data_IF_949815564208
#
_entry.id   IF_949815564208
#
_cell.length_a   1.000
_cell.length_b   1.000
_cell.length_c   1.000
_cell.angle_alpha   90.00
_cell.angle_beta   90.00
_cell.angle_gamma   90.00
#
_symmetry.space_group_name_H-M   'P 1'
#
loop_
_entity.id
_entity.type
_entity.pdbx_description
1 polymer ?
#
# COMPACT_ATOMS: atom_id res chain seq x y z
N UNK A 1 46.30 19.01 -26.64
CA UNK A 1 45.24 17.50 -26.53
C UNK A 1 45.96 16.05 -26.55
N UNK A 2 45.90 16.13 -25.07
CA UNK A 2 46.49 15.01 -24.95
C UNK A 2 45.51 13.60 -24.40
N UNK A 3 45.70 12.06 -25.15
CA UNK A 3 45.15 11.02 -24.92
C UNK A 3 45.81 10.40 -23.54
N UNK A 4 44.84 9.90 -22.69
CA UNK A 4 45.78 9.32 -21.69
C UNK A 4 44.92 7.92 -21.19
N UNK A 5 44.57 7.01 -22.03
CA UNK A 5 45.65 6.05 -21.51
C UNK A 5 45.50 5.06 -19.92
N UNK A 6 44.55 3.77 -19.46
CA UNK A 6 44.98 2.76 -19.55
C UNK A 6 45.22 2.82 -17.51
N UNK A 7 44.37 2.28 -17.06
CA UNK A 7 44.64 0.92 -15.99
C UNK A 7 43.69 0.10 -16.16
N UNK A 8 44.21 -0.53 -16.57
CA UNK A 8 43.60 -2.34 -16.22
C UNK A 8 44.09 -2.86 -15.31
N UNK A 9 43.06 -3.09 -14.32
CA UNK A 9 43.30 -3.47 -12.50
C UNK A 9 42.91 -4.93 -13.00
N UNK A 10 43.68 -6.13 -12.99
CA UNK A 10 43.76 -7.71 -12.42
C UNK A 10 43.28 -7.57 -10.99
N UNK A 11 42.19 -8.46 -10.94
CA UNK A 11 42.29 -9.46 -10.30
C UNK A 11 42.45 -9.09 -8.69
N UNK A 12 41.61 -9.76 -7.99
CA UNK A 12 41.36 -9.93 -6.73
C UNK A 12 40.02 -11.01 -6.08
N UNK A 13 40.16 -11.80 -6.37
CA UNK A 13 39.00 -13.10 -6.28
C UNK A 13 38.89 -12.89 -4.54
N UNK A 14 38.23 -12.41 -3.79
CA UNK A 14 38.08 -12.78 -2.51
C UNK A 14 37.11 -13.67 -2.21
N UNK A 15 37.20 -14.91 -1.76
CA UNK A 15 36.19 -16.10 -1.51
C UNK A 15 35.52 -15.41 -0.41
N UNK A 16 34.02 -14.91 -0.35
CA UNK A 16 33.61 -14.66 0.56
C UNK A 16 31.55 -14.84 0.27
N UNK A 17 31.17 -16.10 0.64
CA UNK A 17 30.23 -16.50 0.41
C UNK A 17 29.00 -15.74 1.25
N UNK A 18 28.44 -14.65 0.68
CA UNK A 18 27.21 -13.74 0.90
C UNK A 18 26.37 -13.49 -0.30
N UNK A 19 25.67 -14.47 -0.33
CA UNK A 19 24.02 -14.03 -1.51
C UNK A 19 23.34 -13.37 -0.90
N UNK A 20 23.25 -12.24 -1.20
CA UNK A 20 22.29 -11.14 -0.56
C UNK A 20 21.32 -11.64 -1.91
N UNK A 21 20.82 -12.82 -2.12
CA UNK A 21 19.71 -13.09 -2.90
C UNK A 21 18.66 -11.70 -2.47
N UNK A 22 18.95 -10.89 -3.62
CA UNK A 22 17.59 -9.76 -3.44
C UNK A 22 16.60 -10.79 -4.34
N UNK A 23 15.64 -10.96 -3.58
CA UNK A 23 14.36 -12.11 -3.62
C UNK A 23 13.44 -10.33 -4.10
N UNK A 24 13.17 -10.52 -5.71
CA UNK A 24 12.09 -9.75 -5.90
C UNK A 24 11.19 -10.77 -5.95
N UNK A 25 10.47 -9.61 -5.18
CA UNK A 25 8.95 -10.12 -4.68
C UNK A 25 8.13 -10.60 -6.16
N UNK A 26 7.67 -12.44 -5.78
CA UNK A 26 6.37 -13.20 -6.54
C UNK A 26 5.69 -12.54 -7.10
N UNK A 27 5.46 -12.27 -7.96
CA UNK A 27 4.25 -11.35 -8.97
C UNK A 27 2.82 -11.51 -7.78
N UNK A 28 2.67 -12.66 -7.97
CA UNK A 28 1.32 -13.09 -6.77
C UNK A 28 1.24 -12.23 -4.88
N UNK A 29 2.62 -11.87 -4.52
CA UNK A 29 2.78 -11.31 -3.58
C UNK A 29 2.24 -9.98 -3.89
N UNK A 30 2.59 -9.75 -5.09
CA UNK A 30 2.15 -7.97 -5.25
C UNK A 30 0.43 -7.99 -5.45
N UNK A 31 0.45 -8.91 -6.46
CA UNK A 31 -1.57 -9.12 -6.37
C UNK A 31 -2.08 -9.59 -4.90
N UNK A 32 -1.53 -10.22 -3.80
CA UNK A 32 -1.78 -10.41 -2.54
C UNK A 32 -2.16 -8.80 -1.83
N UNK A 33 -1.01 -8.17 -1.74
CA UNK A 33 -0.69 -7.12 -0.97
C UNK A 33 -1.75 -6.23 -1.26
N UNK A 34 -1.80 -5.87 -2.91
CA UNK A 34 -3.15 -4.93 -3.62
C UNK A 34 -4.07 -5.20 -3.19
N UNK A 35 -4.72 -6.52 -2.81
CA UNK A 35 -6.17 -6.82 -2.07
C UNK A 35 -6.49 -6.62 -1.01
N UNK A 36 -4.81 -6.24 -0.32
CA UNK A 36 -5.05 -6.21 1.20
C UNK A 36 -5.81 -4.94 1.59
N UNK A 37 -5.97 -3.61 0.25
CA UNK A 37 -6.19 -2.53 1.40
C UNK A 37 -8.12 -2.49 0.68
N UNK A 38 -8.53 -3.44 0.24
CA UNK A 38 -10.18 -3.65 0.15
C UNK A 38 -11.16 -3.26 1.17
N UNK A 39 -12.13 -2.60 0.96
CA UNK A 39 -13.33 -2.81 2.15
C UNK A 39 -12.91 -1.58 3.01
N UNK A 40 -13.33 -1.46 3.99
CA UNK A 40 -13.85 -0.23 4.80
C UNK A 40 -12.53 0.10 6.05
N UNK A 41 -12.34 0.42 5.94
CA UNK A 41 -11.21 1.70 7.06
C UNK A 41 -11.93 2.60 7.64
N UNK A 42 -11.88 2.46 9.24
CA UNK A 42 -11.87 3.55 9.93
C UNK A 42 -11.44 3.95 11.00
N UNK A 43 -11.17 5.47 11.20
CA UNK A 43 -10.30 6.24 11.93
C UNK A 43 -10.90 7.06 12.83
N UNK A 44 -10.68 7.57 13.68
CA UNK A 44 -11.19 8.80 14.80
C UNK A 44 -12.07 9.89 13.61
N UNK A 45 -10.93 10.44 12.58
CA UNK A 45 -11.33 11.80 11.56
C UNK A 45 -11.26 11.39 9.95
N UNK A 46 -11.25 10.39 9.92
CA UNK A 46 -10.97 9.70 8.42
C UNK A 46 -11.77 8.39 8.37
N UNK A 47 -12.48 7.71 7.12
CA UNK A 47 -12.71 7.01 6.81
C UNK A 47 -12.36 6.51 5.32
N UNK A 48 -12.01 5.37 4.95
CA UNK A 48 -12.07 5.16 3.55
C UNK A 48 -12.49 3.78 3.25
N UNK A 49 -13.18 3.89 1.89
CA UNK A 49 -13.55 2.91 1.82
C UNK A 49 -13.25 2.51 0.01
N UNK A 50 -12.79 1.20 -0.15
CA UNK A 50 -11.95 0.90 -1.13
C UNK A 50 -12.27 -0.64 -1.75
N UNK A 51 -12.83 -0.29 -2.82
CA UNK A 51 -13.24 -1.36 -3.78
C UNK A 51 -12.06 -1.39 -5.07
N UNK A 52 -10.94 -2.13 -4.99
CA UNK A 52 -10.28 -2.83 -6.21
C UNK A 52 -10.50 -3.19 -7.04
N UNK A 53 -11.66 -4.19 -6.91
CA UNK A 53 -12.55 -5.04 -8.11
C UNK A 53 -12.92 -3.92 -9.31
N UNK A 54 -13.76 -2.84 -8.56
CA UNK A 54 -14.17 -1.66 -9.38
C UNK A 54 -12.89 -0.58 -9.36
N UNK A 55 -12.01 -0.72 -9.04
CA UNK A 55 -10.81 0.41 -9.19
C UNK A 55 -11.41 1.97 -8.17
N UNK A 56 -12.13 2.31 -7.30
CA UNK A 56 -12.73 2.89 -6.90
C UNK A 56 -12.58 3.12 -5.64
N UNK A 57 -12.55 4.56 -5.03
CA UNK A 57 -12.20 4.73 -3.02
C UNK A 57 -13.23 5.86 -3.11
N UNK A 58 -14.15 6.00 -1.81
CA UNK A 58 -14.15 6.65 -1.14
C UNK A 58 -13.52 7.39 0.10
N UNK A 59 -13.24 8.66 0.27
CA UNK A 59 -12.42 8.77 1.69
C UNK A 59 -13.31 10.24 2.06
N UNK A 60 -14.97 10.21 1.94
CA UNK A 60 -15.88 11.03 2.51
C UNK A 60 -16.95 10.62 2.60
N UNK A 61 -17.17 10.20 4.22
CA UNK A 61 -18.37 9.46 4.49
C UNK A 61 -19.67 10.06 4.61
N UNK A 62 -19.55 11.59 4.52
CA UNK A 62 -20.82 12.39 4.19
C UNK A 62 -21.32 12.26 2.67
N UNK A 63 -20.77 11.53 2.12
CA UNK A 63 -21.10 11.14 0.37
C UNK A 63 -20.45 10.02 0.26
N UNK A 64 -21.84 8.97 0.83
CA UNK A 64 -21.17 7.51 0.45
C UNK A 64 -21.57 7.35 -0.84
N UNK A 65 -21.62 7.82 -1.68
CA UNK A 65 -22.02 7.41 -3.36
C UNK A 65 -21.11 8.25 -4.28
N UNK A 66 -20.21 9.41 -3.61
CA UNK A 66 -19.12 9.63 -4.22
C UNK A 66 -17.91 9.28 -4.41
N UNK A 67 -17.63 8.26 -5.35
CA UNK A 67 -16.53 7.61 -5.81
C UNK A 67 -15.64 8.15 -6.36
N UNK A 68 -13.94 8.07 -6.46
CA UNK A 68 -13.16 8.67 -7.04
C UNK A 68 -11.99 7.39 -7.47
N UNK A 69 -11.62 7.84 -8.78
CA UNK A 69 -10.69 6.93 -9.12
C UNK A 69 -9.46 6.27 -8.38
N UNK A 70 -9.20 5.21 -7.75
CA UNK A 70 -8.14 4.68 -6.97
C UNK A 70 -6.82 4.13 -8.14
N UNK A 71 -5.66 4.39 -7.51
CA UNK A 71 -4.51 4.43 -8.52
C UNK A 71 -3.69 4.10 -7.38
N UNK A 72 -3.05 3.07 -7.54
CA UNK A 72 -2.31 1.99 -6.77
C UNK A 72 -0.58 2.43 -7.58
N UNK A 73 -0.12 2.98 -6.54
CA UNK A 73 1.45 4.23 -7.86
C UNK A 73 2.23 2.84 -7.34
N UNK A 74 2.63 2.57 -6.31
CA UNK A 74 3.77 1.92 -5.49
C UNK A 74 3.39 0.68 -4.64
N UNK A 75 3.84 -0.46 -4.34
CA UNK A 75 3.80 -1.21 -3.09
C UNK A 75 5.38 -1.60 -2.63
N UNK A 76 5.77 -1.05 -1.80
CA UNK A 76 7.57 -1.72 -1.31
C UNK A 76 7.25 -2.04 0.40
N UNK A 77 7.20 -3.95 0.55
CA UNK A 77 6.66 -4.16 2.02
C UNK A 77 5.66 -3.82 2.62
N UNK A 78 5.43 -3.36 3.77
CA UNK A 78 4.01 -2.57 4.31
C UNK A 78 3.80 -1.46 3.84
N UNK A 79 4.59 -0.91 2.77
CA UNK A 79 4.16 0.76 2.72
C UNK A 79 3.34 0.55 1.42
N UNK A 80 2.19 1.49 1.14
CA UNK A 80 1.81 1.11 -0.12
C UNK A 80 1.19 2.68 -0.35
N UNK A 81 1.70 3.13 -1.58
CA UNK A 81 1.22 5.09 -2.45
C UNK A 81 0.35 4.48 -2.85
N UNK A 82 -0.78 5.42 -3.04
CA UNK A 82 -2.13 5.17 -4.36
C UNK A 82 -2.36 6.72 -3.67
N UNK A 83 -3.09 6.87 -4.99
CA UNK A 83 -3.71 8.43 -4.99
C UNK A 83 -5.50 7.56 -4.78
N UNK A 84 -6.24 8.75 -4.40
CA UNK A 84 -7.57 8.25 -4.75
C UNK A 84 -8.49 10.18 -5.00
N UNK A 85 -8.61 10.03 -6.40
CA UNK A 85 -9.18 11.11 -6.95
C UNK A 85 -7.31 11.97 -7.32
N UNK A 86 -7.99 12.99 -7.26
CA UNK A 86 -6.58 14.28 -6.89
C UNK A 86 -5.47 13.99 -5.60
N UNK A 87 -5.86 13.42 -5.14
CA UNK A 87 -5.37 12.94 -3.13
C UNK A 87 -4.51 11.87 -3.52
N UNK A 88 -3.27 11.82 -2.62
CA UNK A 88 -2.11 11.25 -2.68
C UNK A 88 -2.11 10.99 -1.46
N UNK A 89 -2.15 9.41 -1.12
CA UNK A 89 -1.87 8.66 -0.07
C UNK A 89 -0.41 7.90 0.64
N UNK A 90 -0.20 8.36 1.54
CA UNK A 90 1.01 7.34 1.86
C UNK A 90 0.94 6.30 2.83
N UNK A 91 -0.02 4.82 3.14
CA UNK A 91 -0.18 4.32 3.80
C UNK A 91 0.89 3.37 4.40
N UNK A 92 0.52 2.74 6.00
CA UNK A 92 1.34 1.89 5.82
C UNK A 92 0.89 0.90 6.82
N UNK A 93 0.77 -0.33 6.03
CA UNK A 93 -0.07 -1.54 6.25
C UNK A 93 0.77 -2.48 7.54
N UNK A 94 -0.27 -3.33 8.51
CA UNK A 94 -0.07 -3.98 9.48
C UNK A 94 -1.09 -4.73 9.75
N UNK A 95 -1.63 -5.42 9.19
CA UNK A 95 -2.68 -6.20 9.38
C UNK A 95 -3.76 -5.75 9.03
N UNK A 96 -4.61 -5.56 9.97
CA UNK A 96 -6.07 -4.75 9.95
C UNK A 96 -5.82 -3.71 10.50
N UNK A 97 -4.43 -2.93 10.94
CA UNK A 97 -4.57 -1.17 11.21
C UNK A 97 -3.62 -0.94 9.29
N UNK A 98 -4.05 0.32 9.30
CA UNK A 98 -3.54 1.22 8.39
C UNK A 98 -3.34 2.44 8.89
N UNK A 99 -2.34 2.84 8.66
CA UNK A 99 -1.42 4.43 9.12
C UNK A 99 -1.20 5.25 8.00
N UNK A 100 -2.34 6.53 7.38
CA UNK A 100 -1.98 7.29 6.31
C UNK A 100 -1.63 8.69 6.93
N UNK A 101 -0.60 9.13 5.18
CA UNK A 101 -0.62 10.45 5.73
C UNK A 101 -1.31 10.87 4.41
N UNK A 102 -1.50 12.20 4.22
CA UNK A 102 -2.20 12.34 2.85
C UNK A 102 -1.86 13.55 2.58
N UNK A 103 -1.23 13.61 1.01
CA UNK A 103 -0.40 14.86 0.74
C UNK A 103 -0.90 16.00 0.85
N UNK A 104 0.12 16.73 0.99
CA UNK A 104 -0.64 18.65 1.57
C UNK A 104 -1.45 18.77 2.97
N UNK A 105 -1.36 17.26 3.66
CA UNK A 105 -2.01 17.60 5.26
C UNK A 105 -0.82 17.40 6.30
N UNK A 106 -0.79 18.09 7.14
CA UNK A 106 -0.20 17.26 8.31
C UNK A 106 -0.40 16.31 9.25
N UNK A 107 0.38 15.01 9.72
CA UNK A 107 -0.09 14.58 10.42
C UNK A 107 -0.65 12.76 9.50
N UNK A 108 -0.91 12.28 10.18
CA UNK A 108 -0.95 10.24 10.41
C UNK A 108 -2.32 10.24 10.93
N UNK A 109 -3.28 9.68 9.95
CA UNK A 109 -4.43 8.82 10.82
C UNK A 109 -4.13 7.74 10.66
N UNK A 110 -4.68 6.84 11.88
CA UNK A 110 -4.85 5.79 12.07
C UNK A 110 -6.62 5.20 11.50
N UNK A 111 -6.26 4.25 10.98
CA UNK A 111 -7.24 3.52 10.45
C UNK A 111 -7.51 1.76 10.72
N UNK A 112 -8.21 1.68 11.55
CA UNK A 112 -8.59 0.00 11.65
C UNK A 112 -9.72 -0.77 10.72
N UNK A 113 -9.20 -1.79 9.78
CA UNK A 113 -10.46 -2.62 8.87
C UNK A 113 -11.04 -2.71 9.94
N UNK A 114 -12.64 -2.36 9.41
CA UNK A 114 -14.25 -2.96 9.78
C UNK A 114 -14.37 -4.10 9.45
N UNK A 115 -15.18 -5.04 9.94
CA UNK A 115 -15.86 -6.48 9.04
C UNK A 115 -16.72 -5.87 8.31
N UNK A 116 -17.17 -6.58 7.79
CA UNK A 116 -18.28 -6.88 6.95
C UNK A 116 -19.81 -6.75 7.99
N UNK A 117 -20.62 -5.69 7.59
CA UNK A 117 -21.72 -5.72 8.54
C UNK A 117 -22.28 -7.18 8.89
N UNK A 118 -21.96 -7.99 7.72
CA UNK A 118 -23.04 -9.29 8.28
C UNK A 118 -23.00 -10.47 8.40
N UNK A 119 -21.80 -10.76 9.71
CA UNK A 119 -21.49 -11.92 10.41
C UNK A 119 -22.12 -11.54 11.43
N UNK A 120 -22.76 -10.75 12.40
CA UNK A 120 -23.34 -10.26 13.68
C UNK A 120 -24.43 -10.91 13.62
N UNK A 121 -25.42 -10.82 12.66
CA UNK A 121 -26.90 -10.71 12.85
C UNK A 121 -27.68 -12.26 13.01
N UNK A 122 -26.80 -13.58 12.22
CA UNK A 122 -27.78 -14.50 12.13
C UNK A 122 -27.77 -15.52 13.37
N UNK A 123 -27.71 -15.42 14.63
CA UNK A 123 -28.29 -15.41 16.04
C UNK A 123 -29.89 -15.45 16.52
N UNK A 124 -30.74 -16.23 16.54
CA UNK A 124 -31.78 -16.66 16.60
C UNK A 124 -32.85 -15.31 16.82
N UNK A 125 -33.99 -15.97 15.88
CA UNK A 125 -34.96 -15.81 16.43
C UNK A 125 -36.15 -17.09 15.70
N UNK A 126 -35.84 -18.35 17.10
CA UNK A 126 -37.08 -19.05 17.07
C UNK A 126 -38.14 -18.84 17.04
#
# INVERSE_FOLDING_TARGET
>A
MRPARRVVCRLVLAAGAGALLAASPAPGVLNGLRRILEGRWVGDTLELRIDQDAVLANDDPSKPFQWSALTIIDVSGSVIIFDIGARRYVGLLEGDRLTVSIGGRLGSHVLVRQAPQGAAGLGLRR
#
